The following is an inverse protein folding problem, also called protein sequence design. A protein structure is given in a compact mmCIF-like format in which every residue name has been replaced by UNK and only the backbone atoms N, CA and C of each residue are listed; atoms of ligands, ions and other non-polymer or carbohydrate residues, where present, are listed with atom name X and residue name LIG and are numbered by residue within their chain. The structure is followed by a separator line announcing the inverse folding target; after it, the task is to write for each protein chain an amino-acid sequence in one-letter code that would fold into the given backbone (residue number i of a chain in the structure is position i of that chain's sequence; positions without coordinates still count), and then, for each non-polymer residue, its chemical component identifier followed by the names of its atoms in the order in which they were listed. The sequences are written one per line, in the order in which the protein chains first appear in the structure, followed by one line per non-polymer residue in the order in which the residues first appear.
data_IF_008972565332
#
_entry.id   IF_008972565332
#
_cell.length_a   1.000
_cell.length_b   1.000
_cell.length_c   1.000
_cell.angle_alpha   90.00
_cell.angle_beta   90.00
_cell.angle_gamma   90.00
#
_symmetry.space_group_name_H-M   'P 1'
#
loop_
_entity.id
_entity.type
_entity.pdbx_description
1 polymer ?
#
# COMPACT_ATOMS: atom_id res chain seq x y z
N UNK A 1 -15.28 -53.76 -26.44
CA UNK A 1 -16.68 -52.98 -26.17
C UNK A 1 -16.21 -52.36 -25.22
N UNK A 2 -16.04 -50.95 -25.09
CA UNK A 2 -15.51 -50.04 -24.04
C UNK A 2 -16.83 -48.98 -24.00
N UNK A 3 -16.98 -49.05 -22.60
CA UNK A 3 -18.15 -48.24 -21.84
C UNK A 3 -17.60 -47.04 -21.67
N UNK A 4 -18.18 -45.98 -22.32
CA UNK A 4 -17.68 -44.35 -22.67
C UNK A 4 -18.93 -43.86 -21.04
N UNK A 5 -18.00 -43.78 -19.90
CA UNK A 5 -18.18 -42.99 -18.74
C UNK A 5 -18.83 -41.45 -19.33
N UNK A 6 -20.14 -41.31 -19.18
CA UNK A 6 -20.60 -39.62 -18.89
C UNK A 6 -20.02 -38.76 -17.49
N UNK A 7 -19.76 -37.29 -18.07
CA UNK A 7 -19.46 -36.79 -16.74
C UNK A 7 -20.37 -36.28 -15.94
N UNK A 8 -20.54 -36.19 -14.53
CA UNK A 8 -21.68 -35.77 -13.85
C UNK A 8 -21.37 -34.34 -13.80
N UNK A 9 -23.02 -34.19 -13.80
CA UNK A 9 -23.37 -31.96 -13.85
C UNK A 9 -23.75 -32.11 -12.21
N UNK A 10 -22.50 -31.13 -11.91
CA UNK A 10 -23.08 -30.50 -10.42
C UNK A 10 -24.41 -29.86 -10.43
N UNK A 11 -25.19 -30.21 -9.16
CA UNK A 11 -26.19 -30.06 -8.43
C UNK A 11 -26.00 -28.28 -8.52
N UNK A 12 -26.85 -27.29 -8.60
CA UNK A 12 -27.09 -26.16 -8.06
C UNK A 12 -27.62 -26.39 -6.26
N UNK A 13 -27.37 -25.76 -5.81
CA UNK A 13 -27.99 -25.44 -4.54
C UNK A 13 -28.68 -24.10 -3.68
N UNK A 14 -29.85 -24.25 -3.72
CA UNK A 14 -30.31 -23.40 -3.52
C UNK A 14 -30.25 -22.17 -2.62
N UNK A 15 -30.48 -20.61 -2.73
CA UNK A 15 -30.14 -19.90 -1.75
C UNK A 15 -31.77 -19.23 -1.75
N UNK A 16 -32.24 -19.90 -0.38
CA UNK A 16 -33.29 -18.54 -0.07
C UNK A 16 -33.61 -19.72 1.79
N UNK A 17 -32.92 -18.78 2.28
CA UNK A 17 -33.53 -19.02 3.73
C UNK A 17 -33.64 -17.16 4.07
N UNK A 18 -34.94 -16.46 4.64
CA UNK A 18 -34.93 -14.86 4.83
C UNK A 18 -35.11 -15.86 6.42
N UNK A 19 -34.27 -15.00 6.72
CA UNK A 19 -34.61 -14.85 8.89
C UNK A 19 -35.67 -14.32 9.34
N UNK A 20 -36.54 -14.44 10.28
CA UNK A 20 -37.17 -13.91 10.61
C UNK A 20 -37.00 -12.77 11.88
N UNK A 21 -37.89 -11.29 11.66
CA UNK A 21 -37.99 -10.17 12.49
C UNK A 21 -38.40 -10.42 13.78
N UNK A 22 -37.08 -10.04 14.51
CA UNK A 22 -37.73 -10.08 16.11
C UNK A 22 -38.22 -8.84 16.59
N UNK A 23 -39.06 -8.44 16.99
CA UNK A 23 -39.73 -7.32 17.48
C UNK A 23 -39.54 -6.98 18.56
N UNK A 24 -38.54 -6.09 19.59
CA UNK A 24 -38.52 -5.93 20.96
C UNK A 24 -39.69 -5.69 21.31
N UNK A 25 -40.61 -6.73 22.37
CA UNK A 25 -41.25 -6.14 23.10
C UNK A 25 -40.15 -6.41 24.87
N UNK A 26 -40.59 -5.11 25.54
CA UNK A 26 -39.83 -4.79 26.85
C UNK A 26 -39.75 -3.42 27.40
N UNK A 27 -40.79 -2.65 28.00
CA UNK A 27 -40.40 -1.99 29.16
C UNK A 27 -39.86 -2.11 30.36
N UNK A 28 -38.60 -1.65 30.75
CA UNK A 28 -38.59 -1.71 31.87
C UNK A 28 -37.53 -0.18 32.41
N UNK A 29 -38.35 0.45 33.59
CA UNK A 29 -37.66 1.29 34.04
C UNK A 29 -36.22 0.92 34.72
N UNK A 30 -35.48 1.77 34.28
CA UNK A 30 -34.20 1.87 34.88
C UNK A 30 -33.61 3.38 35.22
N UNK A 31 -33.39 4.01 36.70
CA UNK A 31 -33.39 5.30 36.62
C UNK A 31 -32.58 6.29 36.07
N UNK A 32 -32.45 7.37 35.42
CA UNK A 32 -31.45 8.38 35.23
C UNK A 32 -30.49 8.63 35.92
N UNK A 33 -29.17 7.97 35.77
CA UNK A 33 -28.06 8.53 36.11
C UNK A 33 -27.90 10.00 35.22
N UNK A 34 -27.94 10.92 35.68
CA UNK A 34 -27.25 12.42 34.97
C UNK A 34 -25.91 12.32 34.97
N UNK A 35 -25.52 11.80 33.90
CA UNK A 35 -23.60 11.77 33.23
C UNK A 35 -23.65 13.23 33.13
N UNK A 36 -22.98 14.04 33.87
CA UNK A 36 -22.70 15.43 33.65
C UNK A 36 -21.25 15.25 32.50
N UNK A 37 -21.90 16.20 31.12
CA UNK A 37 -20.65 16.62 30.45
C UNK A 37 -19.87 17.31 30.65
N UNK A 38 -18.64 16.81 31.12
CA UNK A 38 -17.45 17.78 31.40
C UNK A 38 -16.61 18.41 29.85
N UNK A 39 -17.16 19.36 29.71
CA UNK A 39 -16.90 20.21 28.25
C UNK A 39 -15.29 20.30 28.72
N UNK A 40 -14.54 19.59 27.87
CA UNK A 40 -13.24 19.37 28.15
C UNK A 40 -12.71 21.01 26.99
N UNK A 41 -12.51 22.00 27.63
CA UNK A 41 -12.23 22.87 27.16
C UNK A 41 -11.22 22.99 26.51
N UNK A 42 -10.30 22.62 24.95
CA UNK A 42 -9.35 22.08 24.87
C UNK A 42 -8.70 23.70 24.57
N UNK A 43 -7.13 24.00 25.12
CA UNK A 43 -6.42 25.06 24.79
C UNK A 43 -5.91 25.17 23.40
N UNK A 44 -6.29 26.26 22.96
CA UNK A 44 -5.47 26.15 21.66
C UNK A 44 -4.14 26.30 21.57
N UNK A 45 -3.91 24.95 20.95
CA UNK A 45 -2.44 24.56 19.92
C UNK A 45 -1.86 25.58 19.26
N UNK A 46 -1.06 26.46 19.71
CA UNK A 46 -0.11 26.93 19.06
C UNK A 46 0.73 26.74 17.79
N UNK A 47 0.28 26.95 16.78
CA UNK A 47 0.99 26.90 15.50
C UNK A 47 0.57 25.70 14.71
N UNK A 48 -0.38 24.88 14.47
CA UNK A 48 -0.26 23.70 13.50
C UNK A 48 -0.28 24.33 12.42
N UNK A 49 0.45 24.56 11.17
CA UNK A 49 0.11 24.94 9.93
C UNK A 49 -1.04 23.68 9.44
N UNK A 50 -1.93 24.38 8.68
CA UNK A 50 -3.31 24.03 7.92
C UNK A 50 -2.00 23.22 7.31
N UNK A 51 -3.03 21.52 7.20
CA UNK A 51 -2.01 20.30 5.87
C UNK A 51 -1.84 21.30 4.66
N UNK A 52 -1.20 20.99 3.96
CA UNK A 52 -0.92 21.73 3.12
C UNK A 52 -1.89 20.77 1.62
N UNK A 53 -2.53 21.54 1.14
CA UNK A 53 -3.29 20.47 -0.02
C UNK A 53 -1.85 20.07 -1.26
N UNK A 54 -1.58 18.91 -0.89
CA UNK A 54 -1.22 18.56 -1.87
C UNK A 54 -1.31 18.34 -3.40
N UNK A 55 -2.71 18.29 -3.55
CA UNK A 55 -2.94 18.15 -5.23
C UNK A 55 -2.68 20.17 -5.68
N UNK A 56 -2.41 20.56 -5.22
CA UNK A 56 -2.19 22.17 -5.51
C UNK A 56 -0.65 22.54 -5.54
N UNK A 57 0.25 21.57 -5.19
CA UNK A 57 1.48 21.70 -5.04
C UNK A 57 2.17 21.75 -6.62
N UNK A 58 2.95 22.39 -6.62
CA UNK A 58 3.68 22.50 -8.13
C UNK A 58 4.58 22.00 -8.14
N UNK A 59 5.43 20.69 -8.62
CA UNK A 59 6.80 20.38 -8.28
C UNK A 59 7.53 20.10 -9.36
N UNK A 60 8.82 21.07 -9.04
CA UNK A 60 9.64 21.37 -10.37
C UNK A 60 10.48 20.09 -10.61
N UNK A 61 10.76 19.34 -11.61
CA UNK A 61 11.21 18.34 -11.96
C UNK A 61 12.84 18.61 -12.84
N UNK A 62 13.88 18.16 -12.31
CA UNK A 62 14.62 18.50 -12.90
C UNK A 62 15.80 16.72 -13.10
N UNK A 63 16.57 16.81 -14.56
CA UNK A 63 17.08 15.76 -14.51
C UNK A 63 18.26 15.86 -15.42
N UNK A 64 19.65 15.36 -15.19
CA UNK A 64 21.24 14.87 -16.32
C UNK A 64 20.55 14.91 -17.53
N UNK A 65 21.02 15.65 -18.24
CA UNK A 65 21.22 15.28 -19.63
C UNK A 65 21.61 13.86 -19.99
N UNK A 66 22.09 13.46 -19.83
CA UNK A 66 22.33 11.67 -20.77
C UNK A 66 21.28 10.69 -19.81
N UNK A 67 20.55 11.48 -18.86
CA UNK A 67 19.28 10.08 -17.82
C UNK A 67 18.56 9.67 -19.24
N UNK A 68 18.30 10.27 -19.81
CA UNK A 68 17.23 9.43 -20.78
C UNK A 68 17.93 8.75 -21.75
N UNK A 69 18.95 8.54 -22.34
CA UNK A 69 19.78 8.03 -23.36
C UNK A 69 20.57 6.40 -22.69
N UNK A 70 21.26 6.87 -20.67
CA UNK A 70 20.95 6.25 -19.94
C UNK A 70 20.12 4.82 -19.45
N UNK A 71 18.65 5.42 -19.53
CA UNK A 71 17.35 4.76 -19.59
C UNK A 71 17.38 3.46 -20.48
N UNK A 72 17.54 3.93 -21.58
CA UNK A 72 17.32 3.88 -23.36
C UNK A 72 17.73 2.38 -23.23
N UNK A 73 19.83 2.63 -23.00
CA UNK A 73 20.43 1.58 -23.44
C UNK A 73 20.46 0.72 -22.14
N UNK A 74 20.15 0.79 -21.31
CA UNK A 74 19.57 0.12 -20.07
C UNK A 74 18.53 -0.79 -20.14
N UNK A 75 17.89 -0.20 -21.12
CA UNK A 75 16.20 -0.44 -20.73
C UNK A 75 15.48 -1.01 -19.71
N UNK A 76 15.92 -0.10 -18.88
CA UNK A 76 14.98 0.52 -17.97
C UNK A 76 13.98 1.43 -17.72
N UNK A 77 13.14 1.81 -16.53
CA UNK A 77 12.60 2.62 -16.50
C UNK A 77 12.09 2.57 -14.73
N UNK A 78 12.00 4.14 -13.98
CA UNK A 78 12.00 3.80 -12.84
C UNK A 78 10.78 4.38 -12.38
N UNK A 79 10.51 3.46 -10.81
CA UNK A 79 9.12 3.96 -9.94
C UNK A 79 9.60 4.46 -8.89
N UNK A 80 9.66 5.93 -8.80
CA UNK A 80 10.08 6.86 -7.63
C UNK A 80 8.89 7.14 -6.71
N UNK A 81 8.47 6.82 -5.21
CA UNK A 81 7.59 7.78 -4.21
C UNK A 81 8.50 8.54 -3.71
N UNK A 82 7.58 10.07 -3.74
CA UNK A 82 7.56 10.61 -2.81
C UNK A 82 7.16 11.34 -1.79
N UNK A 83 7.49 11.12 -0.69
CA UNK A 83 6.80 11.04 0.85
C UNK A 83 6.38 12.49 0.66
N UNK A 84 7.14 13.59 0.58
CA UNK A 84 6.84 15.32 1.11
C UNK A 84 6.00 15.62 -0.38
N UNK A 85 5.78 15.05 -1.42
CA UNK A 85 4.92 15.88 -2.52
C UNK A 85 3.99 14.54 -2.48
N UNK A 86 3.40 13.88 -1.82
CA UNK A 86 2.35 12.61 -1.78
C UNK A 86 2.53 11.82 -3.52
N UNK A 87 3.43 11.74 -4.14
CA UNK A 87 3.60 11.63 -5.35
C UNK A 87 4.00 10.40 -5.48
N UNK A 88 3.85 9.60 -6.84
CA UNK A 88 4.68 8.28 -7.29
C UNK A 88 5.07 8.75 -8.96
N UNK A 89 6.19 9.11 -9.34
CA UNK A 89 6.70 9.10 -10.59
C UNK A 89 7.27 7.69 -11.41
N UNK A 90 6.54 8.19 -12.25
CA UNK A 90 7.53 6.79 -13.61
C UNK A 90 7.78 7.69 -14.61
N UNK A 91 9.21 6.84 -14.46
CA UNK A 91 10.04 7.67 -15.29
C UNK A 91 11.22 6.85 -16.46
N UNK A 92 10.94 7.21 -17.30
CA UNK A 92 11.14 6.23 -18.79
C UNK A 92 11.83 7.57 -19.45
N UNK A 93 11.77 6.68 -20.68
CA UNK A 93 12.61 6.94 -21.86
C UNK A 93 11.70 7.24 -23.29
N UNK A 94 11.24 7.99 -23.93
CA UNK A 94 11.05 8.22 -25.05
C UNK A 94 11.82 7.49 -26.71
N UNK A 95 11.05 7.03 -27.68
CA UNK A 95 11.88 6.52 -28.51
C UNK A 95 12.88 7.45 -29.37
N UNK A 96 13.08 8.73 -28.78
CA UNK A 96 14.65 10.00 -29.11
C UNK A 96 15.25 10.12 -27.50
N UNK A 97 15.34 9.26 -26.62
CA UNK A 97 15.66 8.91 -25.59
C UNK A 97 15.63 10.36 -24.88
N UNK A 98 14.96 10.94 -25.17
CA UNK A 98 14.24 12.03 -24.05
C UNK A 98 13.41 11.58 -22.76
N UNK A 99 13.83 11.84 -21.52
CA UNK A 99 13.27 11.45 -20.44
C UNK A 99 11.70 11.90 -20.12
N UNK A 100 11.10 11.01 -19.91
CA UNK A 100 9.60 10.95 -20.02
C UNK A 100 8.72 10.69 -18.41
N UNK A 101 8.21 11.73 -17.84
CA UNK A 101 7.58 11.54 -16.51
C UNK A 101 6.21 11.62 -16.54
N UNK A 102 5.61 10.59 -15.49
CA UNK A 102 4.17 10.35 -16.06
C UNK A 102 3.96 10.02 -13.94
N UNK A 103 3.00 11.04 -13.57
CA UNK A 103 2.80 11.04 -12.20
C UNK A 103 1.33 10.92 -11.88
N UNK A 104 1.31 10.50 -10.53
CA UNK A 104 0.02 10.34 -9.34
C UNK A 104 0.07 10.55 -8.17
N UNK A 105 -0.84 11.28 -7.50
CA UNK A 105 -1.30 11.90 -6.08
C UNK A 105 -1.15 10.07 -5.46
N UNK A 106 -0.16 9.95 -4.71
CA UNK A 106 -0.90 8.83 -3.33
C UNK A 106 -0.11 9.60 -2.12
N UNK A 107 -1.41 9.39 -1.14
CA UNK A 107 -0.99 10.18 0.35
C UNK A 107 -0.03 9.73 0.59
N UNK A 108 1.22 10.44 1.17
CA UNK A 108 2.19 9.40 2.00
C UNK A 108 2.73 8.45 1.26
N UNK A 109 3.18 8.52 -0.29
CA UNK A 109 3.58 7.78 -0.99
C UNK A 109 5.08 7.58 -0.49
N UNK A 110 5.52 6.38 0.22
CA UNK A 110 6.78 5.88 0.79
C UNK A 110 7.39 4.76 0.24
N UNK A 111 7.26 3.64 0.81
CA UNK A 111 7.57 2.18 0.31
C UNK A 111 7.07 1.94 -0.85
N UNK A 112 7.64 1.37 -1.69
CA UNK A 112 7.07 1.19 -3.07
C UNK A 112 8.41 0.14 -3.69
N UNK A 113 7.93 -0.95 -4.49
CA UNK A 113 8.67 -2.39 -4.95
C UNK A 113 8.10 -3.24 -5.81
N UNK A 114 8.60 -3.74 -6.38
CA UNK A 114 8.04 -4.19 -7.80
C UNK A 114 8.62 -4.99 -8.97
N UNK A 115 8.42 -5.04 -9.94
CA UNK A 115 8.63 -5.31 -11.51
C UNK A 115 7.93 -4.80 -12.75
N UNK A 116 8.76 -5.11 -14.05
CA UNK A 116 7.58 -5.07 -14.87
C UNK A 116 6.24 -5.29 -15.43
N UNK A 117 6.01 -6.10 -14.50
CA UNK A 117 4.37 -6.73 -14.41
C UNK A 117 3.80 -5.90 -13.29
N UNK A 118 4.31 -5.75 -12.00
CA UNK A 118 3.54 -5.55 -10.80
C UNK A 118 4.39 -4.80 -9.98
N UNK A 119 3.61 -3.52 -9.52
CA UNK A 119 4.02 -2.52 -8.71
C UNK A 119 3.26 -2.65 -7.37
N UNK A 120 4.09 -2.75 -6.05
CA UNK A 120 3.16 -2.42 -4.92
C UNK A 120 4.04 -1.19 -4.16
N UNK A 121 2.39 -0.29 -3.53
CA UNK A 121 3.06 1.38 -2.68
C UNK A 121 2.26 0.92 -1.33
N UNK A 122 3.17 1.54 -0.75
CA UNK A 122 2.23 1.99 0.78
C UNK A 122 2.64 3.33 1.03
N UNK A 123 0.73 3.38 0.82
CA UNK A 123 0.30 4.88 1.08
C UNK A 123 -0.04 5.02 2.81
N UNK A 124 -0.80 6.06 2.81
CA UNK A 124 -0.73 6.79 3.90
C UNK A 124 -1.69 5.37 4.84
N UNK A 125 -3.18 5.00 4.42
CA UNK A 125 -4.18 3.90 4.87
C UNK A 125 -3.80 2.72 4.24
N UNK A 126 -3.47 2.73 2.81
CA UNK A 126 -3.90 1.87 2.04
C UNK A 126 -2.20 1.24 1.75
N UNK A 127 -2.36 -0.22 1.47
CA UNK A 127 -1.22 -0.80 0.22
C UNK A 127 -2.02 -1.18 -0.29
N UNK A 128 -1.32 -0.34 -2.19
CA UNK A 128 -1.80 -0.42 -3.40
C UNK A 128 -1.07 -1.67 -4.49
N UNK A 129 -1.45 -2.23 -4.87
CA UNK A 129 -1.09 -3.30 -5.93
C UNK A 129 -1.61 -3.10 -7.23
N UNK A 130 -0.81 -2.58 -8.63
CA UNK A 130 -0.83 -2.18 -9.63
C UNK A 130 -0.29 -3.22 -10.73
N UNK A 131 -1.13 -3.34 -11.33
CA UNK A 131 -0.73 -4.68 -12.20
C UNK A 131 -0.15 -4.14 -13.82
N UNK A 132 0.96 -3.85 -14.73
CA UNK A 132 1.17 -3.70 -15.83
C UNK A 132 -0.32 -4.64 -17.10
N UNK A 133 -0.88 -4.63 -17.53
CA UNK A 133 -2.17 -4.44 -18.35
C UNK A 133 -1.73 -4.77 -19.73
N UNK A 134 -0.62 -4.00 -19.85
CA UNK A 134 -0.33 -4.47 -21.33
C UNK A 134 0.31 -5.57 -21.83
N UNK A 135 0.12 -6.02 -22.87
CA UNK A 135 0.90 -7.46 -23.51
C UNK A 135 2.26 -7.39 -23.89
N UNK A 136 2.80 -8.47 -24.28
CA UNK A 136 3.99 -8.93 -24.98
C UNK A 136 3.74 -7.92 -25.92
N UNK A 137 5.14 -7.05 -26.00
CA UNK A 137 5.19 -5.86 -27.07
C UNK A 137 3.71 -5.02 -27.95
N UNK A 138 3.22 -4.79 -26.50
CA UNK A 138 1.98 -3.65 -26.59
C UNK A 138 2.60 -2.65 -26.13
N UNK A 139 1.80 -1.84 -26.71
CA UNK A 139 2.30 0.20 -27.03
C UNK A 139 1.04 1.07 -26.84
N UNK A 140 1.16 1.73 -25.57
CA UNK A 140 -0.01 2.73 -25.68
C UNK A 140 0.70 4.49 -25.94
N UNK A 141 -0.40 5.10 -26.44
CA UNK A 141 0.22 6.19 -27.26
C UNK A 141 1.59 6.33 -28.20
N UNK A 142 1.94 5.28 -28.98
CA UNK A 142 3.05 4.94 -29.89
C UNK A 142 4.23 5.13 -28.88
N UNK A 143 4.55 5.30 -27.32
CA UNK A 143 5.32 5.34 -26.76
C UNK A 143 5.56 4.36 -25.82
N UNK A 144 4.63 4.20 -24.75
CA UNK A 144 4.73 3.74 -23.86
C UNK A 144 4.57 1.84 -23.87
N UNK A 145 5.38 1.32 -23.13
CA UNK A 145 5.50 -0.34 -23.08
C UNK A 145 5.23 -0.57 -22.17
N UNK A 146 4.69 -0.12 -20.99
CA UNK A 146 3.97 -0.15 -19.77
C UNK A 146 2.59 0.51 -19.39
N UNK A 147 1.93 -0.15 -18.72
CA UNK A 147 0.70 0.58 -18.01
C UNK A 147 0.36 -0.24 -16.67
N UNK A 148 0.53 0.85 -15.85
CA UNK A 148 0.15 -0.04 -14.51
C UNK A 148 -1.06 0.76 -14.20
N UNK A 149 -2.19 0.15 -13.92
CA UNK A 149 -3.83 0.27 -13.51
C UNK A 149 -3.78 -0.66 -11.82
N UNK A 150 -4.13 0.31 -10.88
CA UNK A 150 -4.80 -0.26 -9.31
C UNK A 150 -5.61 -1.74 -9.62
N UNK A 151 -5.21 -2.21 -8.88
CA UNK A 151 -6.11 -3.88 -9.06
C UNK A 151 -6.90 -4.18 -7.62
N UNK A 152 -5.35 -3.95 -7.00
CA UNK A 152 -6.08 -4.04 -5.21
C UNK A 152 -5.68 -2.59 -4.51
N UNK A 153 -6.12 -2.25 -3.44
CA UNK A 153 -5.81 -1.88 -2.55
C UNK A 153 -6.37 -2.26 -0.97
N UNK A 154 -5.70 -2.76 -0.65
CA UNK A 154 -5.79 -3.18 1.08
C UNK A 154 -5.80 -2.17 1.99
N UNK A 155 -6.73 -1.99 2.11
CA UNK A 155 -6.82 -0.59 3.44
C UNK A 155 -6.41 -1.55 4.62
N UNK A 156 -4.81 -0.80 5.48
CA UNK A 156 -4.18 -1.27 6.35
C UNK A 156 -3.98 -0.41 8.00
N UNK A 157 -4.87 0.49 7.90
CA UNK A 157 -4.64 1.70 8.89
C UNK A 157 -3.17 2.77 8.35
N UNK A 158 -2.75 3.60 9.38
CA UNK A 158 -1.52 4.36 9.25
C UNK A 158 -0.93 3.28 10.27
N UNK A 159 0.01 3.27 9.29
CA UNK A 159 1.43 2.57 9.82
C UNK A 159 2.76 2.49 9.14
N UNK A 160 2.70 4.27 8.77
CA UNK A 160 4.01 4.46 8.24
C UNK A 160 4.55 3.67 7.70
N UNK A 161 4.39 3.12 6.41
CA UNK A 161 5.18 2.06 5.82
C UNK A 161 6.89 2.53 4.81
N UNK A 162 7.59 2.56 5.36
CA UNK A 162 9.01 3.05 5.23
C UNK A 162 9.44 2.24 3.34
N UNK A 163 8.92 1.33 4.08
CA UNK A 163 9.69 -0.19 2.82
C UNK A 163 8.87 -1.30 2.64
N UNK A 164 9.36 -1.90 1.49
CA UNK A 164 8.63 -3.38 0.81
C UNK A 164 9.42 -4.10 0.26
N UNK A 165 9.16 -5.54 0.91
CA UNK A 165 9.48 -6.47 -0.13
C UNK A 165 8.91 -7.57 -0.56
N UNK A 166 9.28 -7.73 -1.30
CA UNK A 166 8.36 -9.39 -2.38
C UNK A 166 9.30 -10.53 -1.77
N UNK A 167 8.72 -11.03 -0.89
CA UNK A 167 9.29 -12.61 -0.20
C UNK A 167 9.11 -13.68 -1.71
N UNK A 168 9.91 -14.93 -1.32
CA UNK A 168 10.33 -15.70 -2.61
C UNK A 168 8.84 -16.35 -2.91
N UNK A 169 8.00 -16.46 -1.75
CA UNK A 169 6.55 -17.22 -1.40
C UNK A 169 5.69 -15.69 -2.46
N UNK A 170 6.18 -14.98 -2.51
CA UNK A 170 5.08 -13.81 -3.86
C UNK A 170 4.35 -12.65 -2.43
N UNK A 171 4.69 -13.43 -1.21
CA UNK A 171 3.75 -12.61 -0.05
C UNK A 171 4.51 -11.06 -0.18
N UNK A 172 4.06 -9.98 0.20
CA UNK A 172 4.74 -8.85 0.56
C UNK A 172 5.19 -8.24 1.86
N UNK A 173 6.13 -8.24 1.98
CA UNK A 173 6.26 -7.96 3.72
C UNK A 173 6.56 -5.79 4.03
N UNK A 174 6.74 -5.51 4.63
CA UNK A 174 7.08 -4.09 4.78
C UNK A 174 7.42 -3.53 6.14
N UNK A 175 8.37 -2.60 6.34
CA UNK A 175 8.50 -2.01 7.61
C UNK A 175 6.90 -1.18 7.74
N UNK A 176 6.69 -2.14 9.86
CA UNK A 176 5.56 -0.99 10.04
C UNK A 176 6.29 -0.28 10.94
N UNK A 177 6.28 0.77 10.38
CA UNK A 177 7.39 2.10 11.75
C UNK A 177 6.64 2.18 12.81
N UNK A 178 5.47 2.49 12.48
CA UNK A 178 4.40 3.14 14.17
C UNK A 178 4.48 1.64 14.69
N UNK A 179 4.76 0.70 14.57
CA UNK A 179 4.46 -0.71 15.59
C UNK A 179 6.07 -0.98 15.58
N UNK A 180 7.14 -0.57 15.14
CA UNK A 180 8.43 -1.18 14.53
C UNK A 180 8.63 -2.41 14.52
N UNK A 181 8.23 -2.96 13.70
CA UNK A 181 8.03 -4.28 13.03
C UNK A 181 8.29 -4.54 12.06
N UNK A 182 8.58 -5.57 11.13
CA UNK A 182 8.08 -6.15 9.91
C UNK A 182 6.90 -6.92 10.23
N UNK A 183 6.53 -6.59 9.15
CA UNK A 183 4.54 -7.22 8.85
C UNK A 183 4.35 -7.88 7.63
N UNK A 184 3.42 -8.54 7.55
CA UNK A 184 2.47 -9.17 6.39
C UNK A 184 1.08 -8.43 6.29
N UNK A 185 0.96 -8.32 5.07
CA UNK A 185 -0.89 -8.53 4.97
C UNK A 185 -1.27 -9.64 5.34
N UNK A 186 -2.73 -9.10 6.10
CA UNK A 186 -3.74 -9.91 6.81
C UNK A 186 -5.03 -9.60 6.28
N UNK A 187 -5.51 -10.80 5.83
CA UNK A 187 -7.05 -10.29 5.63
C UNK A 187 -8.27 -10.20 6.58
N UNK A 188 -7.67 -10.80 7.90
CA UNK A 188 -8.49 -10.28 8.96
C UNK A 188 -8.10 -9.44 9.93
N UNK A 189 -7.20 -8.94 9.94
CA UNK A 189 -6.44 -8.07 10.37
C UNK A 189 -5.68 -6.70 9.66
N UNK A 190 -5.30 -5.74 10.15
CA UNK A 190 -5.12 -4.63 9.23
C UNK A 190 -3.60 -5.20 9.22
N UNK A 191 -3.04 -5.99 9.91
CA UNK A 191 -1.54 -6.60 9.25
C UNK A 191 -1.09 -7.53 10.21
N UNK A 192 -0.21 -9.02 9.83
CA UNK A 192 0.64 -9.47 10.67
C UNK A 192 1.75 -9.11 10.93
N UNK A 193 2.71 -8.98 12.36
CA UNK A 193 3.93 -8.67 12.20
C UNK A 193 4.72 -10.17 12.27
N UNK A 194 5.59 -10.14 11.85
CA UNK A 194 6.31 -11.30 11.73
C UNK A 194 7.13 -11.45 12.05
N UNK A 195 8.09 -10.31 12.45
CA UNK A 195 9.30 -9.73 13.40
C UNK A 195 9.52 -8.41 14.48
N UNK A 196 9.81 -8.39 15.19
CA UNK A 196 10.19 -7.14 15.88
C UNK A 196 11.63 -6.87 16.87
N UNK A 197 12.28 -5.90 16.62
CA UNK A 197 13.54 -5.86 17.17
C UNK A 197 13.61 -6.92 18.61
N UNK A 198 14.35 -7.09 19.29
CA UNK A 198 14.07 -7.77 20.95
C UNK A 198 14.17 -7.14 21.38
N UNK A 199 14.36 -5.41 21.72
CA UNK A 199 14.54 -4.68 22.88
C UNK A 199 13.07 -4.35 22.60
N UNK A 200 12.17 -4.14 21.66
CA UNK A 200 10.82 -3.97 21.56
C UNK A 200 10.27 -4.84 22.68
N UNK A 201 9.27 -4.56 23.36
CA UNK A 201 9.02 -5.51 24.48
C UNK A 201 7.29 -5.85 23.75
N UNK A 202 6.42 -4.62 23.44
CA UNK A 202 5.02 -4.99 22.60
C UNK A 202 4.64 -4.28 21.43
N UNK A 203 4.04 -4.42 21.03
CA UNK A 203 3.17 -4.21 19.84
C UNK A 203 2.40 -3.29 20.38
N UNK A 204 2.65 -1.77 19.91
CA UNK A 204 1.76 -0.18 19.92
C UNK A 204 2.51 0.77 19.16
N UNK A 205 1.43 1.61 18.79
CA UNK A 205 1.55 2.35 17.60
C UNK A 205 2.29 3.56 18.29
N UNK A 206 3.86 3.42 18.63
CA UNK A 206 4.59 4.67 19.58
C UNK A 206 5.86 4.82 19.09
N UNK A 207 6.15 4.16 17.44
CA UNK A 207 7.00 4.64 16.52
C UNK A 207 8.51 4.61 18.04
N UNK A 208 8.70 3.73 18.67
CA UNK A 208 10.11 3.61 19.41
C UNK A 208 11.23 3.24 18.87
N UNK A 209 11.77 3.16 17.29
CA UNK A 209 12.70 2.93 17.07
C UNK A 209 12.80 3.30 15.72
N UNK A 210 12.13 4.28 15.00
CA UNK A 210 11.57 4.29 13.81
C UNK A 210 12.59 3.54 12.92
N UNK A 211 11.72 2.38 12.87
CA UNK A 211 12.17 1.01 11.84
C UNK A 211 11.78 1.84 10.73
N UNK A 212 12.97 1.99 9.77
CA UNK A 212 13.21 2.56 8.45
C UNK A 212 13.36 1.88 6.92
N UNK A 213 14.32 0.99 6.77
CA UNK A 213 15.12 0.52 5.77
C UNK A 213 14.74 -0.85 5.74
N UNK A 214 14.46 -1.56 4.55
CA UNK A 214 14.42 -3.36 4.60
C UNK A 214 15.47 -3.63 3.30
N UNK A 215 16.16 -4.76 4.10
CA UNK A 215 17.00 -5.85 3.04
C UNK A 215 16.83 -7.00 2.40
N UNK A 216 16.38 -7.25 1.61
CA UNK A 216 16.34 -8.46 0.78
C UNK A 216 17.20 -9.28 0.86
N UNK A 217 17.88 -10.89 1.03
CA UNK A 217 18.32 -11.38 0.48
C UNK A 217 17.80 -12.96 0.07
N UNK A 218 18.33 -13.43 -0.52
CA UNK A 218 17.67 -14.15 -1.59
C UNK A 218 16.32 -14.41 -1.58
N UNK A 219 15.07 -13.54 -1.51
CA UNK A 219 13.73 -13.06 -1.44
C UNK A 219 13.65 -13.55 0.33
N UNK A 220 14.19 -13.07 1.30
CA UNK A 220 13.53 -13.07 2.96
C UNK A 220 14.28 -12.01 2.91
N UNK A 221 13.89 -11.27 4.24
CA UNK A 221 13.93 -10.14 4.94
C UNK A 221 15.80 -10.72 6.03
N UNK A 222 16.65 -9.74 5.41
CA UNK A 222 17.50 -9.83 6.02
C UNK A 222 18.40 -9.22 7.36
N UNK A 223 17.96 -7.30 6.63
CA UNK A 223 18.67 -6.09 7.41
C UNK A 223 17.33 -5.58 7.72
N UNK A 224 17.36 -4.70 8.77
CA UNK A 224 16.26 -3.61 8.76
C UNK A 224 17.58 -2.44 9.15
N UNK A 225 17.00 -1.36 8.64
CA UNK A 225 17.28 -0.12 9.64
C UNK A 225 16.50 0.84 10.67
N UNK A 226 17.65 1.21 11.48
CA UNK A 226 16.31 1.76 12.96
C UNK A 226 17.50 3.17 13.17
N UNK A 227 16.11 4.01 13.64
CA UNK A 227 17.04 5.22 14.50
C UNK A 227 16.75 5.18 15.52
N UNK A 228 17.85 5.31 16.43
CA UNK A 228 17.65 5.12 18.12
C UNK A 228 18.17 6.47 18.48
#
# INVERSE_FOLDING_TARGET
MATKKTPNKPAAVPVSQELPATQPTGTSDAPESQQQVQTITESPEKGAEKPKDITKLQVEKSCSRGLGAWLASNRISLAISSYQTGRVYLVGSDPNQRVSFFERIFERAMGIVGNSQRIYLGGLYQLWRFENVLRKNEVIHNVFDRCYVPRNAQTIGDLDIHELGIRKNGKVVFINTKYSCLAEMDLVHSFKAIWKPTFISKLAPEDRCHLNGLAMKDGEPKYVTAVC
#
